data_IF_280969421585
#
_entry.id   IF_280969421585
#
_cell.length_a   1.000
_cell.length_b   1.000
_cell.length_c   1.000
_cell.angle_alpha   90.00
_cell.angle_beta   90.00
_cell.angle_gamma   90.00
#
_symmetry.space_group_name_H-M   'P 1'
#
loop_
_entity.id
_entity.type
_entity.pdbx_description
1 polymer ?
#
# COMPACT_ATOMS: atom_id res chain seq x y z
N UNK A 1 23.37 -9.83 52.28
CA UNK A 1 23.02 -10.67 51.36
C UNK A 1 22.50 -10.59 50.52
N UNK A 2 23.25 -11.15 49.27
CA UNK A 2 23.25 -10.64 47.67
C UNK A 2 22.04 -11.74 46.92
N UNK A 3 20.83 -10.50 45.89
CA UNK A 3 20.41 -11.50 44.88
C UNK A 3 20.89 -11.12 43.84
N UNK A 4 21.14 -11.73 43.11
CA UNK A 4 21.62 -12.27 42.28
C UNK A 4 20.90 -11.74 40.87
N UNK A 5 21.36 -10.73 40.23
CA UNK A 5 21.24 -10.48 38.82
C UNK A 5 21.16 -11.47 37.37
N UNK A 6 20.33 -11.91 37.49
CA UNK A 6 20.54 -13.22 36.54
C UNK A 6 20.43 -11.85 34.54
N UNK A 7 21.57 -12.30 34.08
CA UNK A 7 21.76 -11.28 33.05
C UNK A 7 21.15 -12.40 32.04
N UNK A 8 20.30 -12.55 31.51
CA UNK A 8 19.91 -13.37 29.98
C UNK A 8 20.41 -12.12 28.63
N UNK A 9 21.43 -12.47 28.03
CA UNK A 9 21.97 -11.83 26.58
C UNK A 9 20.67 -11.95 25.48
N UNK A 10 20.62 -10.85 24.58
CA UNK A 10 19.00 -10.65 23.32
C UNK A 10 18.16 -11.25 23.86
N UNK A 11 17.43 -9.39 24.34
CA UNK A 11 16.49 -8.77 23.75
C UNK A 11 17.30 -7.36 23.32
N UNK A 12 17.79 -6.93 22.23
CA UNK A 12 17.37 -5.73 21.71
C UNK A 12 16.13 -5.49 21.59
N UNK A 13 15.95 -4.96 22.40
CA UNK A 13 14.67 -3.82 22.50
C UNK A 13 14.66 -2.75 21.74
N UNK A 14 14.54 -3.35 20.57
CA UNK A 14 14.54 -1.71 19.41
C UNK A 14 13.12 -0.94 19.62
N UNK A 15 13.60 -0.13 20.10
CA UNK A 15 12.16 1.09 20.43
C UNK A 15 11.42 2.01 19.35
N UNK A 16 11.15 0.76 18.25
CA UNK A 16 9.86 1.64 17.64
C UNK A 16 8.66 1.04 17.96
N UNK A 17 7.77 1.81 18.06
CA UNK A 17 5.99 1.59 18.56
C UNK A 17 5.70 1.63 19.38
N UNK A 18 4.48 2.45 19.79
CA UNK A 18 3.48 2.48 19.90
C UNK A 18 3.42 3.90 20.65
N UNK A 19 1.82 4.68 19.87
CA UNK A 19 0.63 5.92 20.64
C UNK A 19 -0.14 4.95 21.39
N UNK A 20 -0.09 4.93 22.61
CA UNK A 20 -1.47 4.67 23.38
C UNK A 20 -1.78 5.82 23.12
N UNK A 21 -2.93 6.02 22.89
CA UNK A 21 -4.37 6.79 23.14
C UNK A 21 -4.05 8.14 23.80
N UNK A 22 -4.21 9.13 23.02
CA UNK A 22 -4.39 10.95 22.86
C UNK A 22 -3.53 11.48 22.15
N UNK A 23 -3.81 12.49 20.99
CA UNK A 23 -2.64 13.27 19.95
C UNK A 23 -2.02 14.50 21.06
N UNK A 24 -1.44 14.22 21.65
CA UNK A 24 -1.02 15.19 22.05
C UNK A 24 0.57 15.24 21.63
N UNK A 25 0.58 14.93 20.21
CA UNK A 25 1.92 15.34 19.37
C UNK A 25 2.23 17.34 19.82
N UNK A 26 3.10 17.43 20.60
CA UNK A 26 4.09 18.69 20.24
C UNK A 26 4.32 19.09 19.27
N UNK A 27 3.98 20.02 18.46
CA UNK A 27 4.01 20.37 16.50
C UNK A 27 5.89 20.34 16.15
N UNK A 28 6.42 18.96 16.71
CA UNK A 28 7.67 18.99 15.93
C UNK A 28 7.04 17.34 14.59
N UNK A 29 7.56 17.82 13.47
CA UNK A 29 7.16 17.22 12.59
C UNK A 29 7.26 15.58 12.42
N UNK A 30 6.41 14.47 12.44
CA UNK A 30 6.40 13.17 12.29
C UNK A 30 7.50 12.84 11.02
N UNK A 31 8.23 13.21 10.57
CA UNK A 31 9.03 13.11 9.52
C UNK A 31 10.43 13.04 9.80
N UNK A 32 10.55 13.18 11.22
CA UNK A 32 12.11 13.53 11.38
C UNK A 32 12.56 12.29 11.99
N UNK A 33 12.01 11.38 12.38
CA UNK A 33 12.30 9.96 13.00
C UNK A 33 11.23 8.67 12.56
N UNK A 34 10.59 8.84 12.15
CA UNK A 34 9.40 7.30 11.77
C UNK A 34 9.02 7.20 10.02
N UNK A 35 9.98 6.16 9.86
CA UNK A 35 9.46 5.69 8.54
C UNK A 35 8.71 4.88 8.26
N UNK A 36 8.09 4.71 9.41
CA UNK A 36 6.30 4.04 9.56
C UNK A 36 5.50 4.15 10.83
N UNK A 37 4.14 3.89 11.40
CA UNK A 37 3.83 4.13 12.00
C UNK A 37 2.75 3.14 12.40
N UNK A 38 2.43 2.34 13.28
CA UNK A 38 1.39 0.94 13.15
C UNK A 38 0.82 1.70 14.17
N UNK A 39 -1.25 2.36 13.99
CA UNK A 39 -1.81 2.36 15.32
C UNK A 39 -2.79 1.19 15.72
N UNK A 40 -3.10 0.45 16.68
CA UNK A 40 -3.65 -0.78 17.02
C UNK A 40 -5.45 -0.17 16.86
N UNK A 41 -5.98 -1.29 16.05
CA UNK A 41 -7.44 -1.10 16.03
C UNK A 41 -8.10 0.33 15.57
N UNK A 42 -7.37 0.57 14.94
CA UNK A 42 -7.78 2.09 14.40
C UNK A 42 -8.59 2.08 13.59
N UNK A 43 -9.07 1.17 13.21
CA UNK A 43 -10.51 1.17 11.74
C UNK A 43 -11.22 0.31 12.57
N UNK A 44 -12.62 0.87 12.86
CA UNK A 44 -13.56 -0.45 13.59
C UNK A 44 -13.87 -1.99 13.02
N UNK A 45 -14.28 -2.83 13.56
CA UNK A 45 -14.65 -3.99 13.26
C UNK A 45 -15.63 -4.10 12.40
N UNK A 46 -16.68 -3.27 12.53
CA UNK A 46 -18.19 -2.86 12.12
C UNK A 46 -17.52 -2.19 10.13
N UNK A 47 -16.52 -1.78 11.07
CA UNK A 47 -16.17 -0.65 9.06
C UNK A 47 -15.17 -1.22 8.15
N UNK A 48 -14.55 -2.56 8.42
CA UNK A 48 -13.82 -3.06 8.43
C UNK A 48 -14.91 -4.60 7.58
N UNK A 49 -15.79 -4.95 7.96
CA UNK A 49 -16.89 -5.82 8.03
C UNK A 49 -17.48 -5.55 6.61
N UNK A 50 -18.11 -4.16 6.69
CA UNK A 50 -18.59 -2.82 5.66
C UNK A 50 -17.85 -3.20 4.49
N UNK A 51 -16.93 -2.84 4.08
CA UNK A 51 -15.46 -2.81 3.33
C UNK A 51 -15.34 -4.45 3.08
N UNK A 52 -15.53 -5.25 3.70
CA UNK A 52 -15.29 -7.23 3.05
C UNK A 52 -16.32 -7.00 2.18
N UNK A 53 -17.99 -6.86 3.03
CA UNK A 53 -19.42 -6.93 1.98
C UNK A 53 -19.31 -6.24 0.87
N UNK A 54 -18.82 -4.99 0.87
CA UNK A 54 -18.09 -4.04 -0.63
C UNK A 54 -17.75 -5.03 -1.39
N UNK A 55 -16.63 -5.44 -1.12
CA UNK A 55 -15.69 -6.46 -2.48
C UNK A 55 -16.02 -7.50 -2.38
N UNK A 56 -16.98 -8.13 -1.33
CA UNK A 56 -17.66 -9.09 -2.17
C UNK A 56 -18.63 -9.40 -3.17
N UNK A 57 -19.76 -8.29 -2.89
CA UNK A 57 -20.69 -7.81 -3.88
C UNK A 57 -19.98 -7.35 -5.06
N UNK A 58 -18.48 -6.78 -4.96
CA UNK A 58 -18.43 -6.33 -6.40
C UNK A 58 -17.72 -7.87 -7.16
N UNK A 59 -17.12 -8.44 -6.22
CA UNK A 59 -16.64 -10.12 -6.90
C UNK A 59 -17.86 -10.87 -7.83
N UNK A 60 -19.13 -10.72 -7.02
CA UNK A 60 -20.29 -11.03 -7.56
C UNK A 60 -20.99 -10.32 -8.46
N UNK A 61 -20.08 -9.65 -9.22
CA UNK A 61 -20.81 -8.50 -9.90
C UNK A 61 -22.34 -8.13 -10.11
N UNK A 62 -22.43 -8.43 -8.54
CA UNK A 62 -23.65 -7.39 -8.12
C UNK A 62 -23.82 -5.90 -8.36
N UNK A 63 -22.72 -5.39 -8.56
CA UNK A 63 -22.44 -3.82 -8.22
C UNK A 63 -20.84 -4.02 -9.68
N UNK A 64 -21.78 -2.69 -10.31
CA UNK A 64 -20.14 -2.16 -11.63
C UNK A 64 -19.83 -0.78 -10.72
N UNK A 65 -18.21 -0.14 -10.59
CA UNK A 65 -17.77 0.79 -10.52
C UNK A 65 -17.24 0.88 -11.61
N UNK A 66 -17.16 2.29 -11.84
CA UNK A 66 -16.64 3.00 -12.87
C UNK A 66 -15.36 3.32 -12.43
N UNK A 67 -14.83 2.94 -14.02
CA UNK A 67 -13.07 3.13 -13.25
C UNK A 67 -12.43 1.89 -13.20
N UNK A 68 -12.76 0.96 -11.89
CA UNK A 68 -12.70 0.14 -11.17
C UNK A 68 -11.48 -1.18 -11.85
N UNK A 69 -10.35 -1.22 -11.44
CA UNK A 69 -9.38 -2.00 -11.87
C UNK A 69 -9.29 -3.43 -11.23
N UNK A 70 -10.12 -4.57 -11.80
CA UNK A 70 -9.85 -5.99 -10.92
C UNK A 70 -8.78 -6.29 -11.70
N UNK A 71 -7.65 -6.87 -10.72
CA UNK A 71 -6.60 -7.82 -10.93
C UNK A 71 -6.84 -9.42 -10.61
N UNK A 72 -6.50 -10.19 -11.66
CA UNK A 72 -6.32 -11.61 -11.05
C UNK A 72 -5.25 -12.28 -10.99
N UNK A 73 -4.54 -12.87 -10.40
CA UNK A 73 -3.53 -13.43 -10.15
C UNK A 73 -3.24 -14.59 -11.51
N UNK A 74 -2.00 -14.28 -11.95
CA UNK A 74 -1.33 -14.80 -12.80
C UNK A 74 -1.49 -17.27 -13.05
N UNK A 75 -1.59 -17.32 -11.50
CA UNK A 75 -1.63 -18.48 -11.17
C UNK A 75 -3.33 -18.82 -10.60
N UNK A 76 -4.22 -17.92 -10.44
CA UNK A 76 -5.70 -18.24 -10.68
C UNK A 76 -6.01 -18.40 -11.91
N UNK A 77 -5.63 -17.55 -12.95
CA UNK A 77 -6.53 -17.32 -14.36
C UNK A 77 -5.92 -18.55 -15.09
N UNK A 78 -5.22 -19.10 -14.58
CA UNK A 78 -5.34 -20.25 -15.21
C UNK A 78 -6.13 -21.82 -14.62
N UNK A 79 -6.82 -21.51 -13.73
CA UNK A 79 -7.68 -22.54 -13.15
C UNK A 79 -9.32 -22.21 -13.50
N UNK A 80 -10.03 -22.94 -14.48
CA UNK A 80 -11.41 -22.54 -15.35
C UNK A 80 -12.41 -22.69 -14.13
N UNK A 81 -12.63 -23.37 -12.80
CA UNK A 81 -13.70 -22.57 -12.11
C UNK A 81 -12.83 -22.09 -10.84
N UNK A 82 -13.31 -20.73 -10.50
CA UNK A 82 -12.42 -20.39 -9.42
C UNK A 82 -13.66 -19.46 -8.42
N UNK A 83 -14.42 -19.83 -7.41
CA UNK A 83 -15.67 -18.79 -6.63
C UNK A 83 -14.89 -17.35 -6.89
N UNK A 84 -16.10 -16.70 -7.27
CA UNK A 84 -16.15 -15.05 -7.51
C UNK A 84 -14.61 -14.70 -6.45
N UNK A 85 -14.20 -14.36 -5.68
CA UNK A 85 -13.64 -13.88 -4.87
C UNK A 85 -12.28 -14.28 -4.92
N UNK A 86 -12.18 -15.79 -5.15
CA UNK A 86 -11.02 -16.56 -5.20
C UNK A 86 -10.23 -16.16 -5.90
N UNK A 87 -10.96 -15.44 -7.41
CA UNK A 87 -10.78 -15.16 -8.49
C UNK A 87 -9.63 -13.80 -8.93
N UNK A 88 -9.98 -13.04 -7.87
CA UNK A 88 -9.86 -11.71 -7.67
C UNK A 88 -8.55 -11.46 -6.21
N UNK A 89 -7.21 -11.29 -7.02
CA UNK A 89 -6.45 -10.90 -5.85
C UNK A 89 -6.23 -9.24 -5.78
N UNK A 90 -6.52 -8.44 -6.54
CA UNK A 90 -6.60 -6.95 -6.07
C UNK A 90 -8.19 -6.39 -6.72
N UNK A 91 -8.27 -5.23 -6.14
CA UNK A 91 -8.96 -4.05 -6.67
C UNK A 91 -8.18 -2.62 -6.19
N UNK A 92 -8.01 -2.36 -7.31
CA UNK A 92 -7.42 -0.79 -7.29
C UNK A 92 -8.59 0.06 -8.66
N UNK A 93 -8.10 1.41 -7.78
CA UNK A 93 -9.14 2.65 -8.37
C UNK A 93 -10.55 2.39 -8.08
N UNK A 94 -10.86 2.29 -6.64
CA UNK A 94 -12.06 2.01 -6.49
C UNK A 94 -12.64 3.35 -6.04
N UNK A 95 -12.82 4.68 -5.99
CA UNK A 95 -13.00 5.50 -5.44
C UNK A 95 -14.11 5.97 -5.97
N UNK A 96 -14.72 5.76 -6.93
CA UNK A 96 -16.63 5.53 -7.31
C UNK A 96 -17.19 4.27 -6.72
N UNK A 97 -16.62 3.59 -5.57
CA UNK A 97 -17.45 2.54 -4.72
C UNK A 97 -17.84 3.63 -3.42
N UNK A 98 -18.76 3.97 -3.60
CA UNK A 98 -18.77 4.48 -1.88
C UNK A 98 -18.92 4.23 -0.49
N UNK A 99 -18.72 2.92 -0.71
CA UNK A 99 -18.56 2.19 0.79
C UNK A 99 -16.80 1.88 0.77
N UNK A 100 -16.16 1.31 -0.23
CA UNK A 100 -14.96 1.35 -0.05
C UNK A 100 -13.99 3.06 0.28
N UNK A 101 -14.48 3.55 -0.93
CA UNK A 101 -14.16 5.14 -0.81
C UNK A 101 -14.56 5.76 0.72
N UNK A 102 -15.56 4.99 1.11
CA UNK A 102 -15.62 5.75 2.98
C UNK A 102 -14.13 5.39 3.82
N UNK A 103 -13.32 4.71 3.34
CA UNK A 103 -11.69 4.25 3.88
C UNK A 103 -11.28 5.51 4.04
N UNK A 104 -11.10 6.00 2.69
CA UNK A 104 -10.29 7.60 2.57
C UNK A 104 -10.64 8.53 2.99
N UNK A 105 -12.26 8.69 3.83
CA UNK A 105 -12.79 9.56 4.23
C UNK A 105 -12.58 9.23 6.26
N UNK A 106 -12.51 8.40 6.56
CA UNK A 106 -12.69 8.16 8.01
C UNK A 106 -11.41 8.90 8.63
N UNK A 107 -12.17 9.28 9.62
CA UNK A 107 -11.75 10.89 10.38
C UNK A 107 -10.17 10.31 11.13
N UNK A 108 -10.90 9.02 11.75
CA UNK A 108 -9.10 8.63 12.73
C UNK A 108 -8.36 8.19 11.97
N UNK A 109 -8.27 7.78 10.13
CA UNK A 109 -7.21 8.05 9.49
C UNK A 109 -6.87 9.16 8.78
N UNK A 110 -7.59 10.02 8.90
CA UNK A 110 -7.77 11.34 8.24
C UNK A 110 -6.54 12.29 8.62
N UNK A 111 -6.71 12.17 10.76
CA UNK A 111 -5.76 12.54 11.85
C UNK A 111 -4.79 12.32 11.61
N UNK A 112 -4.44 11.10 11.28
CA UNK A 112 -2.98 10.73 11.37
C UNK A 112 -2.51 11.26 9.75
N UNK A 113 -2.92 10.82 8.60
CA UNK A 113 -2.68 11.67 6.97
C UNK A 113 -2.19 12.95 7.32
N UNK A 114 -3.11 14.01 8.37
CA UNK A 114 -2.79 15.21 8.11
C UNK A 114 -1.10 15.50 8.78
N UNK A 115 -0.66 14.47 9.59
CA UNK A 115 0.44 14.64 10.39
C UNK A 115 1.73 14.64 8.91
N UNK A 116 1.19 14.15 8.24
CA UNK A 116 2.34 14.36 6.64
C UNK A 116 1.70 15.13 5.61
N UNK A 117 0.71 15.32 5.05
CA UNK A 117 0.34 15.83 3.81
C UNK A 117 0.14 17.46 4.12
N UNK A 118 -0.48 17.81 5.14
CA UNK A 118 -1.27 19.05 6.16
C UNK A 118 -2.46 18.76 5.50
N UNK A 119 -3.66 19.98 5.85
CA UNK A 119 -4.57 20.17 5.90
C UNK A 119 -5.14 19.64 4.57
N UNK A 120 -5.12 20.09 3.39
CA UNK A 120 -5.36 19.77 2.00
C UNK A 120 -5.08 18.66 1.14
N UNK A 121 -5.87 17.27 1.72
CA UNK A 121 -5.70 15.85 1.25
C UNK A 121 -6.16 15.14 0.11
N UNK A 122 -5.20 15.14 -0.66
CA UNK A 122 -5.57 14.16 -1.95
C UNK A 122 -5.89 12.48 -1.86
N UNK A 123 -6.75 11.84 -2.12
CA UNK A 123 -6.79 9.91 -2.27
C UNK A 123 -6.20 9.56 -3.37
N UNK A 124 -4.80 9.69 -3.63
CA UNK A 124 -4.25 9.61 -4.87
C UNK A 124 -4.39 8.15 -5.42
N UNK A 125 -4.36 7.07 -4.58
CA UNK A 125 -4.33 5.64 -5.14
C UNK A 125 -5.16 4.94 -4.29
N UNK A 126 -6.00 4.10 -4.36
CA UNK A 126 -6.61 3.19 -3.64
C UNK A 126 -6.50 1.76 -4.12
N UNK A 127 -6.66 0.94 -3.34
CA UNK A 127 -6.40 -0.70 -3.17
C UNK A 127 -7.53 -1.45 -2.13
N UNK A 128 -8.05 -2.49 -2.31
CA UNK A 128 -7.91 -3.57 -2.12
C UNK A 128 -7.45 -4.57 -2.47
N UNK A 129 -6.30 -5.48 -1.24
CA UNK A 129 -5.52 -6.98 -1.44
C UNK A 129 -6.11 -7.84 -0.56
N UNK A 130 -6.42 -8.45 -1.96
CA UNK A 130 -6.88 -10.12 -1.50
C UNK A 130 -5.97 -11.07 -2.24
N UNK A 131 -4.87 -11.38 -0.94
CA UNK A 131 -3.67 -11.90 -1.46
C UNK A 131 -4.39 -13.55 -1.28
N UNK A 132 -4.16 -14.19 -2.67
CA UNK A 132 -4.13 -15.60 -2.80
C UNK A 132 -3.25 -16.77 -1.89
N UNK A 133 -3.46 -17.48 -2.10
CA UNK A 133 -2.92 -19.25 -1.22
C UNK A 133 -1.66 -19.05 -1.81
N UNK A 134 -0.79 -19.45 -1.78
CA UNK A 134 0.47 -19.79 -2.76
C UNK A 134 1.93 -20.95 -1.51
N UNK A 135 1.21 -21.87 -2.71
CA UNK A 135 1.68 -23.53 -2.02
C UNK A 135 3.25 -23.98 -2.13
N UNK A 136 4.09 -22.53 -3.12
CA UNK A 136 5.06 -23.13 -4.14
C UNK A 136 5.76 -22.20 -5.27
N UNK A 137 4.87 -21.73 -5.82
CA UNK A 137 5.19 -21.06 -6.87
C UNK A 137 5.50 -19.58 -7.12
N UNK A 138 5.43 -18.79 -5.65
CA UNK A 138 6.26 -17.42 -5.37
C UNK A 138 5.45 -16.71 -6.14
N UNK A 139 3.82 -17.41 -6.20
CA UNK A 139 3.20 -15.77 -7.43
C UNK A 139 2.71 -14.85 -6.07
N UNK A 140 2.34 -15.47 -5.37
CA UNK A 140 1.65 -14.06 -4.67
C UNK A 140 2.55 -13.55 -3.76
N UNK A 141 3.99 -12.93 -3.68
CA UNK A 141 5.23 -12.28 -3.29
C UNK A 141 4.80 -11.02 -3.90
N UNK A 142 5.14 -10.09 -2.91
CA UNK A 142 5.59 -8.61 -3.87
C UNK A 142 6.96 -8.22 -3.61
N UNK A 143 7.51 -8.27 -4.46
CA UNK A 143 9.03 -7.85 -4.40
C UNK A 143 9.23 -6.49 -3.52
N UNK A 144 10.54 -6.61 -2.54
CA UNK A 144 11.01 -5.20 -2.06
C UNK A 144 11.06 -3.96 -3.10
N UNK A 145 9.83 -3.36 -2.98
CA UNK A 145 9.86 -1.97 -3.61
C UNK A 145 9.49 -0.90 -3.05
N UNK A 146 9.70 0.46 -3.76
CA UNK A 146 9.05 1.78 -3.07
C UNK A 146 8.02 2.28 -4.10
N UNK A 147 7.06 2.38 -3.84
CA UNK A 147 5.68 3.13 -4.20
C UNK A 147 5.98 4.14 -4.88
N UNK A 148 6.68 5.38 -4.39
CA UNK A 148 7.11 6.34 -4.90
C UNK A 148 7.40 6.19 -6.65
N UNK A 149 8.06 5.07 -6.62
CA UNK A 149 8.21 4.18 -8.28
C UNK A 149 7.28 4.44 -9.09
N UNK A 150 6.01 4.54 -9.02
CA UNK A 150 4.47 4.38 -9.48
C UNK A 150 3.97 6.12 -9.85
N UNK A 151 4.91 6.85 -8.58
CA UNK A 151 3.91 7.85 -8.27
C UNK A 151 4.70 8.90 -9.20
N UNK A 152 3.98 9.76 -10.34
CA UNK A 152 5.06 11.31 -10.86
C UNK A 152 4.43 12.75 -9.97
N UNK A 153 4.34 12.82 -8.93
CA UNK A 153 4.49 13.68 -7.85
C UNK A 153 5.28 14.09 -6.59
N UNK A 154 5.44 14.87 -6.33
CA UNK A 154 6.41 15.16 -5.38
C UNK A 154 5.86 16.74 -4.68
N UNK A 155 6.55 16.92 -3.47
CA UNK A 155 7.47 15.93 -2.96
C UNK A 155 6.92 14.97 -1.94
N UNK A 156 7.96 13.64 -2.17
CA UNK A 156 7.53 12.57 -1.34
C UNK A 156 7.38 12.36 -0.05
N UNK A 157 7.80 13.42 0.45
CA UNK A 157 7.64 13.89 2.63
C UNK A 157 6.59 14.05 2.46
N UNK A 158 5.60 14.77 1.91
CA UNK A 158 4.20 15.40 1.53
C UNK A 158 3.20 13.59 1.19
N UNK A 159 3.65 12.96 1.05
CA UNK A 159 2.92 11.51 0.60
C UNK A 159 2.85 10.90 1.89
N UNK A 160 1.67 9.95 1.95
CA UNK A 160 1.83 8.62 2.87
C UNK A 160 0.75 7.59 2.33
N UNK A 161 1.30 5.94 3.02
CA UNK A 161 0.27 4.87 2.69
C UNK A 161 0.12 5.02 3.83
N UNK A 162 -1.66 4.45 3.76
CA UNK A 162 -2.15 3.93 5.00
C UNK A 162 -2.40 2.21 4.67
N UNK A 163 -2.49 1.66 5.36
CA UNK A 163 -2.29 0.34 4.79
C UNK A 163 -3.01 -0.31 6.34
N UNK A 164 -4.80 -0.73 6.14
CA UNK A 164 -5.28 -1.30 6.98
C UNK A 164 -5.23 -2.76 7.13
N UNK A 165 -5.00 -3.79 8.32
CA UNK A 165 -5.26 -5.10 8.56
C UNK A 165 -7.24 -5.21 8.37
N UNK A 166 -7.33 -5.92 7.60
CA UNK A 166 -8.92 -6.46 7.36
C UNK A 166 -9.26 -8.12 8.19
N UNK A 167 -8.41 -8.49 8.92
CA UNK A 167 -8.16 -9.62 9.00
C UNK A 167 -7.26 -10.27 9.82
N UNK A 168 -6.37 -11.08 11.08
CA UNK A 168 -5.04 -11.03 11.65
C UNK A 168 -4.77 -11.44 10.36
N UNK A 169 -3.11 -10.69 10.10
CA UNK A 169 -2.23 -10.75 9.86
C UNK A 169 -0.99 -10.72 9.70
N UNK A 170 -0.16 -11.80 9.86
CA UNK A 170 0.85 -12.44 10.24
C UNK A 170 1.85 -12.93 9.02
N UNK A 171 3.30 -13.60 9.58
CA UNK A 171 4.48 -14.30 8.28
C UNK A 171 3.52 -15.39 7.38
N UNK A 172 3.00 -16.28 8.12
CA UNK A 172 2.44 -17.20 7.67
C UNK A 172 1.45 -16.85 5.91
N UNK A 173 0.79 -16.28 6.43
CA UNK A 173 -0.05 -15.58 5.78
C UNK A 173 0.09 -14.34 4.53
N UNK A 174 1.51 -13.66 4.89
CA UNK A 174 2.32 -12.84 3.57
C UNK A 174 1.82 -11.37 4.11
N UNK A 175 2.39 -11.59 5.78
CA UNK A 175 2.66 -9.69 6.42
C UNK A 175 3.30 -9.05 5.07
N UNK A 176 3.49 -7.63 5.78
CA UNK A 176 4.21 -6.62 5.05
C UNK A 176 5.46 -7.19 5.56
N UNK A 177 6.46 -6.89 4.97
CA UNK A 177 8.21 -6.33 5.36
C UNK A 177 8.62 -5.74 5.07
N UNK A 178 9.04 -4.58 6.21
CA UNK A 178 10.05 -3.88 5.73
C UNK A 178 11.50 -3.24 5.71
N UNK A 179 12.14 -2.67 5.15
CA UNK A 179 13.37 -2.74 5.56
C UNK A 179 13.44 -0.85 6.46
N UNK A 180 13.70 -1.24 7.62
CA UNK A 180 13.81 0.09 8.43
C UNK A 180 14.76 1.44 7.98
N UNK A 181 14.25 2.87 7.81
CA UNK A 181 15.21 3.46 8.09
C UNK A 181 15.89 3.75 6.20
N UNK A 182 15.25 2.74 5.86
CA UNK A 182 15.37 2.84 3.95
C UNK A 182 14.59 4.26 3.55
N UNK A 183 13.68 4.91 3.75
CA UNK A 183 12.89 6.03 3.72
C UNK A 183 13.97 7.20 2.94
N UNK A 184 14.74 7.04 4.30
CA UNK A 184 15.81 8.16 4.39
C UNK A 184 16.62 8.02 2.76
N UNK A 185 16.71 7.46 2.18
CA UNK A 185 17.51 6.92 0.72
C UNK A 185 16.68 8.11 -0.35
N UNK A 186 17.18 7.51 -1.75
CA UNK A 186 16.44 7.96 -2.60
C UNK A 186 15.72 7.01 -3.23
N UNK A 187 15.01 7.25 -4.43
CA UNK A 187 14.35 6.73 -4.87
C UNK A 187 15.30 5.69 -6.01
N UNK A 188 15.24 4.56 -5.86
CA UNK A 188 16.04 3.07 -6.44
C UNK A 188 15.61 3.22 -7.79
N UNK A 189 16.12 2.41 -8.82
CA UNK A 189 15.69 1.69 -9.65
C UNK A 189 15.21 0.64 -9.96
N UNK A 190 14.30 0.46 -10.14
CA UNK A 190 12.78 -0.82 -10.40
C UNK A 190 13.10 -1.43 -11.49
N UNK A 191 12.88 -2.81 -11.59
CA UNK A 191 12.51 -3.59 -12.51
C UNK A 191 11.61 -4.98 -12.62
N UNK A 192 11.24 -5.53 -13.55
CA UNK A 192 10.72 -6.75 -12.93
C UNK A 192 11.30 -7.82 -12.49
N UNK A 193 11.19 -8.46 -11.44
CA UNK A 193 11.77 -9.21 -11.11
C UNK A 193 12.52 -10.20 -12.05
N UNK A 194 13.66 -11.41 -12.03
CA UNK A 194 13.91 -12.15 -12.63
C UNK A 194 13.47 -13.00 -12.28
N UNK A 195 12.15 -13.88 -11.78
CA UNK A 195 11.50 -14.99 -11.12
C UNK A 195 10.97 -16.22 -11.96
N UNK A 196 11.27 -17.29 -11.64
CA UNK A 196 10.56 -18.54 -12.22
C UNK A 196 8.67 -18.80 -12.11
N UNK A 197 8.40 -18.61 -12.86
CA UNK A 197 6.78 -18.69 -12.23
C UNK A 197 6.16 -17.44 -13.10
N UNK A 198 6.69 -16.53 -13.56
CA UNK A 198 6.54 -15.40 -14.00
C UNK A 198 5.69 -14.41 -12.93
N UNK A 199 5.81 -13.01 -13.09
CA UNK A 199 5.39 -11.83 -12.26
C UNK A 199 4.08 -11.17 -12.87
N UNK A 200 3.21 -11.00 -11.90
CA UNK A 200 2.17 -9.98 -12.13
C UNK A 200 2.39 -8.89 -12.77
N UNK A 201 1.68 -8.49 -13.32
CA UNK A 201 2.07 -7.12 -13.90
C UNK A 201 1.63 -5.76 -12.95
N UNK A 202 2.75 -4.99 -13.10
CA UNK A 202 2.96 -3.82 -12.37
C UNK A 202 3.78 -3.94 -10.62
N UNK A 203 4.38 -5.00 -10.99
CA UNK A 203 5.34 -5.37 -9.71
C UNK A 203 6.85 -5.60 -9.75
N UNK A 204 7.31 -4.47 -10.17
CA UNK A 204 8.57 -4.23 -9.86
C UNK A 204 9.56 -4.37 -8.38
N UNK A 205 10.87 -4.73 -8.45
CA UNK A 205 11.65 -4.76 -7.65
C UNK A 205 12.48 -3.69 -7.82
N UNK A 206 12.99 -3.71 -6.58
CA UNK A 206 14.33 -2.23 -6.24
C UNK A 206 15.16 -2.90 -6.85
N UNK A 207 16.46 -2.65 -7.61
CA UNK A 207 17.44 -3.74 -8.18
C UNK A 207 19.17 -4.19 -7.01
N UNK A 208 18.70 -2.84 -6.49
CA UNK A 208 19.76 -2.49 -5.26
C UNK A 208 19.52 -2.50 -4.08
N UNK A 209 19.03 -3.45 -3.64
CA UNK A 209 18.99 -2.86 -1.98
C UNK A 209 20.21 -3.99 -1.21
N UNK A 210 20.32 -3.67 -0.10
CA UNK A 210 21.30 -4.63 0.70
C UNK A 210 20.60 -5.93 1.19
N UNK A 211 20.87 -6.72 0.66
CA UNK A 211 20.02 -8.32 1.34
C UNK A 211 19.90 -8.41 2.54
N UNK A 212 21.11 -8.23 3.44
CA UNK A 212 21.48 -8.08 4.59
C UNK A 212 20.70 -6.99 5.47
N UNK A 213 20.23 -6.33 5.14
CA UNK A 213 19.86 -5.29 5.69
C UNK A 213 18.42 -5.62 6.73
N UNK A 214 18.75 -5.26 7.89
CA UNK A 214 17.38 -6.10 9.04
C UNK A 214 16.35 -5.57 8.42
N UNK A 215 15.38 -6.68 8.38
CA UNK A 215 13.97 -6.65 7.73
C UNK A 215 12.90 -6.92 8.85
N UNK A 216 11.99 -5.78 9.10
CA UNK A 216 10.74 -6.21 9.96
C UNK A 216 9.80 -6.48 9.10
N UNK A 217 8.97 -7.33 10.24
CA UNK A 217 7.53 -8.34 9.49
C UNK A 217 6.58 -7.26 10.34
N UNK A 218 5.86 -7.14 9.52
CA UNK A 218 4.80 -6.26 10.13
C UNK A 218 3.36 -7.11 10.15
N UNK A 219 3.18 -7.68 11.69
CA UNK A 219 2.41 -8.87 12.12
C UNK A 219 1.10 -7.78 12.84
N UNK A 220 -0.40 -7.78 12.59
CA UNK A 220 -1.54 -6.82 12.58
C UNK A 220 -2.57 -7.74 13.11
N UNK A 221 -3.52 -7.21 13.62
CA UNK A 221 -4.53 -7.81 13.94
C UNK A 221 -5.87 -6.89 13.29
N UNK A 222 -7.28 -7.45 13.13
CA UNK A 222 -7.94 -6.82 12.25
C UNK A 222 -8.19 -5.28 13.09
N UNK A 223 -8.10 -4.43 11.56
CA UNK A 223 -7.97 -2.89 12.63
C UNK A 223 -7.17 -2.26 12.62
N UNK A 224 -5.86 -3.39 12.52
CA UNK A 224 -4.38 -2.38 12.71
C UNK A 224 -4.23 -1.90 11.73
N UNK A 225 -3.65 -0.58 11.83
CA UNK A 225 -3.34 0.51 10.74
C UNK A 225 -2.09 0.70 10.68
N UNK A 226 -1.36 0.19 9.63
CA UNK A 226 -0.01 0.63 9.46
C UNK A 226 0.06 2.18 8.28
N UNK A 227 0.87 3.60 8.60
CA UNK A 227 1.17 4.54 7.87
C UNK A 227 2.87 4.57 7.26
N UNK A 228 2.89 4.62 6.40
CA UNK A 228 4.65 4.89 5.94
C UNK A 228 4.93 5.68 4.38
N UNK A 229 6.38 5.66 4.72
CA UNK A 229 6.32 6.66 3.39
C UNK A 229 6.76 5.97 2.10
N UNK A 230 6.71 6.64 0.97
CA UNK A 230 6.62 6.23 -0.23
C UNK A 230 7.79 5.44 -0.60
N UNK A 231 9.19 6.08 -0.04
CA UNK A 231 10.34 5.57 -0.34
C UNK A 231 10.74 4.66 0.91
N UNK A 232 9.88 4.56 1.16
CA UNK A 232 10.15 2.92 2.50
C UNK A 232 10.39 1.80 1.78
N UNK A 233 11.63 1.05 1.36
CA UNK A 233 11.79 -0.29 1.00
C UNK A 233 10.65 -1.93 1.60
N UNK A 234 9.76 -1.91 1.32
CA UNK A 234 8.82 -2.68 1.58
C UNK A 234 8.61 -3.57 0.47
N UNK A 235 7.67 -5.34 1.04
CA UNK A 235 7.40 -6.42 -0.32
C UNK A 235 6.01 -6.80 1.16
N UNK A 236 5.75 -7.92 0.79
CA UNK A 236 5.17 -8.96 1.13
C UNK A 236 5.09 -10.26 0.80
N UNK A 237 5.28 -11.12 1.84
CA UNK A 237 6.14 -12.52 1.85
C UNK A 237 4.90 -13.82 1.30
N UNK A 238 5.07 -14.71 0.81
CA UNK A 238 4.43 -15.68 0.33
C UNK A 238 3.14 -15.35 1.26
N UNK A 239 2.05 -16.25 1.01
CA UNK A 239 0.74 -16.75 1.88
C UNK A 239 0.73 -18.23 1.37
N UNK A 240 1.80 -18.68 2.67
CA UNK A 240 1.52 -20.58 3.22
C UNK A 240 0.28 -20.73 3.53
N UNK A 241 -0.94 -19.97 3.67
CA UNK A 241 -2.12 -21.06 4.08
C UNK A 241 -3.34 -20.82 3.30
N UNK A 242 -4.38 -22.00 3.46
CA UNK A 242 -5.22 -22.26 3.15
C UNK A 242 -5.95 -20.72 2.42
N UNK A 243 -6.07 -19.94 2.90
CA UNK A 243 -7.24 -18.64 2.88
C UNK A 243 -6.74 -17.20 1.98
N UNK A 244 -7.69 -16.36 1.46
CA UNK A 244 -6.66 -15.17 1.07
C UNK A 244 -6.78 -14.46 2.25
N UNK A 245 -5.55 -13.58 2.75
CA UNK A 245 -5.99 -12.50 2.71
C UNK A 245 -5.83 -11.27 2.99
N UNK A 246 -6.74 -10.27 3.05
CA UNK A 246 -7.54 -9.37 2.96
C UNK A 246 -6.99 -7.75 3.62
N UNK A 247 -6.65 -7.00 2.74
CA UNK A 247 -6.29 -5.53 3.67
C UNK A 247 -6.69 -4.52 2.49
N UNK A 248 -6.97 -3.29 3.29
CA UNK A 248 -7.19 -2.18 2.09
C UNK A 248 -6.50 -1.20 2.69
N UNK A 249 -6.13 0.04 1.18
CA UNK A 249 -5.52 0.76 1.37
C UNK A 249 -5.26 2.10 0.90
N UNK A 250 -5.04 3.32 0.85
CA UNK A 250 -4.99 4.22 0.39
C UNK A 250 -3.49 5.07 0.75
N UNK A 251 -2.74 5.55 -0.59
CA UNK A 251 -1.83 6.50 -0.27
C UNK A 251 -2.91 8.15 -0.57
N UNK A 252 -1.88 8.98 0.47
CA UNK A 252 -2.48 10.10 0.05
C UNK A 252 -1.41 10.97 -0.39
N UNK A 253 -1.94 12.40 -0.46
CA UNK A 253 -0.38 13.44 -0.98
C UNK A 253 -0.93 14.61 -0.65
N UNK A 254 -0.55 15.60 -0.38
CA UNK A 254 -0.70 17.26 0.39
C UNK A 254 -1.70 17.24 -1.83
N UNK A 255 -2.24 18.48 -1.10
CA UNK A 255 -2.86 18.69 -2.74
C UNK A 255 -1.89 20.13 -2.81
N UNK A 256 -1.18 20.49 -2.78
CA UNK A 256 0.01 20.93 -2.88
C UNK A 256 1.05 20.41 -3.73
N UNK A 257 0.89 19.12 -3.87
CA UNK A 257 1.70 18.28 -4.24
C UNK A 257 2.18 18.91 -6.04
N UNK A 258 2.76 18.44 -6.67
CA UNK A 258 3.06 19.01 -8.00
C UNK A 258 3.35 17.80 -8.93
N UNK A 259 2.88 17.46 -10.00
CA UNK A 259 3.82 16.44 -11.21
C UNK A 259 4.88 16.64 -11.60
N UNK A 260 5.53 15.65 -12.16
CA UNK A 260 7.61 15.94 -12.50
C UNK A 260 6.88 14.90 -13.47
N UNK A 261 7.74 15.40 -14.70
CA UNK A 261 8.37 15.24 -16.21
C UNK A 261 9.02 13.47 -15.63
N UNK A 262 9.02 12.56 -16.43
CA UNK A 262 9.37 11.34 -15.99
C UNK A 262 10.77 10.78 -16.67
N UNK A 263 9.94 11.18 -18.17
CA UNK A 263 11.52 11.17 -19.04
C UNK A 263 12.79 11.11 -18.39
N UNK A 264 13.79 10.20 -19.20
CA UNK A 264 15.56 10.48 -18.55
C UNK A 264 15.25 10.19 -17.42
N UNK A 265 14.44 9.81 -16.46
CA UNK A 265 14.76 9.30 -14.98
C UNK A 265 14.46 8.08 -14.42
N UNK A 266 14.78 7.15 -13.52
CA UNK A 266 14.46 5.76 -13.13
C UNK A 266 12.73 5.68 -12.85
N UNK A 267 11.56 6.75 -13.34
CA UNK A 267 10.63 6.34 -13.58
C UNK A 267 9.95 6.32 -14.91
N UNK A 268 11.02 6.20 -16.29
CA UNK A 268 10.83 6.44 -17.37
C UNK A 268 10.15 5.18 -17.47
N UNK A 269 10.26 3.79 -17.37
CA UNK A 269 9.80 2.98 -17.64
C UNK A 269 8.22 2.62 -17.41
N UNK A 270 8.12 3.09 -16.21
CA UNK A 270 6.74 2.95 -15.95
C UNK A 270 5.56 3.75 -16.32
N UNK A 271 6.56 5.03 -16.40
CA UNK A 271 5.54 5.92 -17.30
C UNK A 271 5.14 5.69 -18.69
N UNK A 272 5.46 4.82 -19.51
CA UNK A 272 5.15 4.27 -20.44
C UNK A 272 4.44 2.69 -20.11
N UNK A 273 4.56 2.31 -19.46
CA UNK A 273 3.59 1.06 -19.42
C UNK A 273 2.26 1.33 -18.96
N UNK A 274 2.42 2.87 -18.06
CA UNK A 274 1.10 3.23 -17.32
C UNK A 274 0.25 3.64 -18.82
N UNK A 275 1.08 4.48 -19.70
CA UNK A 275 0.52 4.93 -20.77
C UNK A 275 0.24 4.04 -21.79
N UNK A 276 0.77 2.93 -22.22
CA UNK A 276 0.52 1.34 -22.80
C UNK A 276 -0.54 0.89 -22.17
N UNK A 277 -0.64 1.22 -20.79
CA UNK A 277 -2.43 0.43 -20.19
C UNK A 277 -3.41 1.18 -20.60
N UNK A 278 -3.24 2.68 -20.45
CA UNK A 278 -4.42 3.97 -20.48
C UNK A 278 -4.89 4.08 -22.21
N UNK A 279 -3.75 3.82 -23.24
CA UNK A 279 -4.28 3.49 -24.22
C UNK A 279 -5.41 2.82 -24.72
N UNK A 280 -4.71 1.04 -24.27
CA UNK A 280 -5.30 -0.12 -24.67
C UNK A 280 -7.00 0.37 -24.02
N UNK A 281 -7.03 0.59 -22.89
CA UNK A 281 -8.20 0.76 -21.74
C UNK A 281 -9.41 1.78 -22.51
N UNK A 282 -8.93 2.84 -22.63
CA UNK A 282 -9.78 4.28 -22.89
C UNK A 282 -9.41 4.62 -24.14
N UNK A 283 -8.83 3.41 -24.67
CA UNK A 283 -8.51 4.17 -26.92
C UNK A 283 -8.18 5.48 -27.15
N UNK A 284 -7.32 5.82 -26.60
CA UNK A 284 -6.51 7.24 -26.55
C UNK A 284 -5.53 7.42 -26.63
N UNK A 285 -4.81 8.02 -27.58
CA UNK A 285 -3.55 8.02 -27.75
C UNK A 285 -2.99 9.19 -27.12
N UNK A 286 -3.41 10.31 -26.45
CA UNK A 286 -3.14 11.75 -26.40
C UNK A 286 -2.90 11.23 -24.86
N UNK A 287 -2.61 10.65 -23.94
CA UNK A 287 -2.81 10.54 -22.59
C UNK A 287 -1.41 10.23 -21.38
N UNK A 288 -1.10 11.65 -20.94
CA UNK A 288 -0.19 11.88 -20.19
C UNK A 288 0.22 10.64 -18.75
N UNK A 289 1.29 10.84 -18.19
CA UNK A 289 1.71 9.66 -16.85
C UNK A 289 0.36 10.44 -16.44
N UNK A 290 1.06 12.15 -15.97
CA UNK A 290 0.13 12.64 -15.19
C UNK A 290 -1.73 12.95 -15.29
N UNK A 291 -2.29 13.12 -16.70
CA UNK A 291 -3.87 12.93 -16.34
C UNK A 291 -4.27 11.87 -16.27
N UNK A 292 -3.70 10.40 -16.29
CA UNK A 292 -3.85 9.45 -15.89
C UNK A 292 -4.34 9.24 -13.81
N UNK A 293 -3.00 10.30 -13.34
CA UNK A 293 -3.16 10.38 -12.01
C UNK A 293 -4.70 12.19 -11.72
N UNK A 294 -4.24 12.30 -12.44
CA UNK A 294 -5.37 13.85 -11.63
C UNK A 294 -6.97 13.35 -12.20
N UNK A 295 -6.91 12.17 -12.84
CA UNK A 295 -8.61 11.83 -12.70
C UNK A 295 -9.20 10.78 -12.03
N UNK A 296 -8.03 10.17 -11.35
CA UNK A 296 -7.96 9.49 -10.28
C UNK A 296 -7.79 9.98 -9.00
N UNK A 297 -7.25 11.11 -8.38
CA UNK A 297 -6.94 11.73 -7.58
C UNK A 297 -8.63 12.55 -7.09
N UNK A 298 -8.99 12.32 -5.58
CA UNK A 298 -10.11 12.60 -4.83
C UNK A 298 -9.55 13.70 -3.77
N UNK A 299 -10.03 14.84 -3.82
CA UNK A 299 -10.34 15.36 -2.70
C UNK A 299 -10.98 14.79 -1.38
N UNK A 300 -10.19 14.57 -0.01
CA UNK A 300 -11.06 14.16 0.97
C UNK A 300 -10.74 14.84 1.88
N UNK A 301 -10.64 16.16 2.16
CA UNK A 301 -10.23 17.41 3.36
C UNK A 301 -9.27 18.65 2.84
N UNK A 302 -10.02 19.19 3.07
CA UNK A 302 -9.65 20.45 2.89
C UNK A 302 -9.94 21.48 1.54
N UNK A 303 -9.08 22.18 0.63
CA UNK A 303 -9.06 22.35 -0.68
C UNK A 303 -8.15 21.76 -1.41
N UNK A 304 -8.54 21.99 -2.74
CA UNK A 304 -8.13 21.07 -4.37
C UNK A 304 -6.59 22.09 -4.94
N UNK A 305 -5.87 22.27 -3.87
CA UNK A 305 -4.78 23.52 -4.70
C UNK A 305 -4.13 23.42 -5.62
N UNK A 306 -3.90 22.17 -6.26
CA UNK A 306 -2.27 21.91 -7.56
C UNK A 306 -2.90 20.52 -7.66
N UNK A 307 -2.78 19.29 -7.20
CA UNK A 307 -3.28 18.04 -7.47
C UNK A 307 -4.73 17.73 -8.03
#
# INVERSE_FOLDING_TARGET
MSLNVFIYPYKTTISYWLFHSTLTLSRESPMRRMASSLSRGLVSGEDIDRFRGAFERICRREVQVPGLVVMRDVSIAKSEFVPDQKAISKLQDFQEDPELFRYCRLPQILNYVECFTGPNIMAMHTMLINKPPDTGNKTSRHPMHQDLHYFPFRPADRIVCSWTAMEKVHRQNGCLVVLPGSHHGTLKEHDYPEWEGGINKMYHGVRDYDPNHPRLHLEMEKGDTVFFHPLLIHGSGMNQTQGFRKAISCHYASADCYYIDVRGTTQENIGQEVKEIAARKYAVDDVTFEDTWAVRGRLVQGDRTNL
#
